data_IF_409384438117
#
_entry.id   IF_409384438117
#
_cell.length_a   1.000
_cell.length_b   1.000
_cell.length_c   1.000
_cell.angle_alpha   90.00
_cell.angle_beta   90.00
_cell.angle_gamma   90.00
#
_symmetry.space_group_name_H-M   'P 1'
#
loop_
_entity.id
_entity.type
_entity.pdbx_description
1 polymer ?
#
# COMPACT_ATOMS: atom_id res chain seq x y z
N UNK A 1 3.16 -4.19 23.52
CA UNK A 1 2.34 -3.99 22.47
C UNK A 1 1.77 -5.45 21.89
N UNK A 2 0.27 -5.38 21.42
CA UNK A 2 0.01 -6.50 20.35
C UNK A 2 0.16 -6.35 18.88
N UNK A 3 1.48 -7.26 18.44
CA UNK A 3 2.00 -7.42 17.33
C UNK A 3 1.17 -7.33 16.41
N UNK A 4 -0.11 -7.92 16.41
CA UNK A 4 -1.02 -8.47 15.59
C UNK A 4 -1.77 -7.38 15.08
N UNK A 5 -2.09 -6.54 15.95
CA UNK A 5 -2.92 -5.08 15.66
C UNK A 5 -2.11 -4.47 15.04
N UNK A 6 -0.56 -4.30 14.97
CA UNK A 6 -0.12 -3.53 13.90
C UNK A 6 -0.40 -3.84 12.82
N UNK A 7 -0.28 -5.02 12.26
CA UNK A 7 -0.48 -5.72 11.06
C UNK A 7 -1.29 -5.79 10.63
N UNK A 8 -2.63 -5.90 11.48
CA UNK A 8 -4.01 -5.55 11.12
C UNK A 8 -4.19 -4.19 10.81
N UNK A 9 -3.87 -2.61 11.76
CA UNK A 9 -3.83 -1.98 11.03
C UNK A 9 -3.32 -1.46 9.73
N UNK A 10 -1.82 -2.32 9.51
CA UNK A 10 -1.38 -2.12 8.17
C UNK A 10 -2.18 -3.00 6.93
N UNK A 11 -2.60 -4.19 7.19
CA UNK A 11 -3.65 -4.58 6.42
C UNK A 11 -4.62 -3.20 5.91
N UNK A 12 -5.89 -2.83 6.95
CA UNK A 12 -6.60 -1.94 7.15
C UNK A 12 -6.01 -1.21 5.44
N UNK A 13 -4.80 0.02 6.08
CA UNK A 13 -4.56 0.83 5.16
C UNK A 13 -4.20 0.55 3.97
N UNK A 14 -3.49 -0.71 3.57
CA UNK A 14 -3.10 -1.08 2.28
C UNK A 14 -4.51 -1.48 1.64
N UNK A 15 -5.77 -1.87 2.39
CA UNK A 15 -7.04 -2.43 1.55
C UNK A 15 -7.68 -1.22 0.93
N UNK A 16 -7.66 -0.09 1.74
CA UNK A 16 -8.02 1.33 1.83
C UNK A 16 -7.52 1.91 0.54
N UNK A 17 -6.08 1.83 0.43
CA UNK A 17 -4.73 2.12 -0.64
C UNK A 17 -5.49 1.41 -2.24
N UNK A 18 -5.73 0.38 -1.89
CA UNK A 18 -6.15 -0.64 -3.06
C UNK A 18 -7.44 -0.24 -3.76
N UNK A 19 -8.41 0.11 -2.74
CA UNK A 19 -9.98 0.65 -3.27
C UNK A 19 -9.91 2.02 -3.93
N UNK A 20 -9.39 2.75 -3.21
CA UNK A 20 -8.84 4.67 -3.48
C UNK A 20 -8.47 4.43 -5.10
N UNK A 21 -6.97 3.27 -5.35
CA UNK A 21 -6.54 3.58 -6.66
C UNK A 21 -7.50 2.53 -8.07
N UNK A 22 -8.47 1.89 -7.10
CA UNK A 22 -9.19 1.58 -8.04
C UNK A 22 -10.63 2.08 -8.54
N UNK A 23 -10.95 3.16 -7.59
CA UNK A 23 -12.04 4.09 -7.58
C UNK A 23 -11.85 5.11 -8.87
N UNK A 24 -10.30 5.84 -8.44
CA UNK A 24 -9.46 6.34 -9.16
C UNK A 24 -9.39 5.99 -10.55
N UNK A 25 -8.92 4.81 -10.98
CA UNK A 25 -8.80 4.09 -12.11
C UNK A 25 -10.40 4.08 -12.91
N UNK A 26 -11.76 3.87 -12.26
CA UNK A 26 -12.42 3.98 -12.72
C UNK A 26 -12.89 5.67 -13.16
N UNK A 27 -12.69 6.65 -12.54
CA UNK A 27 -13.07 7.90 -12.74
C UNK A 27 -11.98 8.15 -14.44
N UNK A 28 -10.44 7.36 -14.12
CA UNK A 28 -10.10 7.80 -15.14
C UNK A 28 -10.63 7.12 -16.37
N UNK A 29 -10.98 6.02 -16.16
CA UNK A 29 -11.79 5.48 -17.56
C UNK A 29 -12.76 5.93 -18.14
N UNK A 30 -13.43 6.24 -16.88
CA UNK A 30 -14.85 6.97 -18.10
C UNK A 30 -14.85 8.76 -18.26
N UNK A 31 -13.50 9.19 -17.73
CA UNK A 31 -13.32 10.43 -18.19
C UNK A 31 -12.50 10.49 -19.43
N UNK A 32 -11.77 9.11 -20.04
CA UNK A 32 -11.58 8.95 -21.22
C UNK A 32 -12.29 8.49 -22.21
N UNK A 33 -13.66 8.09 -22.01
CA UNK A 33 -14.64 7.44 -22.63
C UNK A 33 -15.72 8.27 -22.74
N UNK A 34 -16.54 9.10 -21.59
CA UNK A 34 -17.26 9.77 -21.45
C UNK A 34 -17.33 11.60 -21.41
N UNK A 35 -16.23 11.96 -20.84
CA UNK A 35 -15.79 13.18 -20.74
C UNK A 35 -16.78 14.15 -21.65
N UNK A 36 -17.18 15.47 -21.04
CA UNK A 36 -17.76 16.34 -21.95
C UNK A 36 -16.96 17.03 -22.99
N UNK A 37 -15.78 17.02 -22.68
CA UNK A 37 -14.37 17.10 -23.56
C UNK A 37 -13.82 16.20 -24.31
N UNK A 38 -13.82 15.23 -24.44
CA UNK A 38 -14.19 13.95 -25.06
C UNK A 38 -14.96 13.67 -25.94
N UNK A 39 -16.24 14.08 -25.26
CA UNK A 39 -17.21 14.11 -26.51
C UNK A 39 -17.85 15.50 -27.38
N UNK A 40 -16.66 16.92 -27.23
CA UNK A 40 -16.54 17.74 -27.82
C UNK A 40 -15.51 18.21 -28.84
N UNK A 41 -14.51 17.90 -28.96
CA UNK A 41 -13.59 17.90 -30.04
C UNK A 41 -12.91 16.79 -30.61
N UNK A 42 -12.19 16.89 -32.42
CA UNK A 42 -11.97 15.52 -32.99
C UNK A 42 -10.18 15.95 -32.22
N UNK A 43 -9.41 17.05 -31.70
CA UNK A 43 -8.20 17.16 -30.77
C UNK A 43 -7.78 16.57 -29.85
N UNK A 44 -9.29 15.59 -29.46
CA UNK A 44 -8.69 15.22 -27.58
C UNK A 44 -8.09 14.19 -27.89
N UNK A 45 -7.63 13.64 -29.00
CA UNK A 45 -6.40 12.61 -28.77
C UNK A 45 -5.87 12.35 -27.48
N UNK A 46 -5.19 13.47 -27.35
CA UNK A 46 -3.97 13.96 -26.04
C UNK A 46 -4.64 13.51 -24.86
N UNK A 47 -5.79 14.19 -24.59
CA UNK A 47 -6.24 13.67 -23.34
C UNK A 47 -7.48 12.41 -22.72
N UNK A 48 -7.79 11.94 -23.94
CA UNK A 48 -7.32 10.36 -23.93
C UNK A 48 -6.54 9.71 -23.60
N UNK A 49 -5.31 9.69 -23.89
CA UNK A 49 -4.17 9.38 -23.61
C UNK A 49 -4.20 9.35 -22.68
N UNK A 50 -3.67 10.55 -21.77
CA UNK A 50 -3.13 10.91 -20.52
C UNK A 50 -3.95 10.63 -19.49
N UNK A 51 -6.06 9.93 -19.44
CA UNK A 51 -6.65 9.46 -19.20
C UNK A 51 -6.31 8.23 -18.57
N UNK A 52 -5.91 7.32 -20.00
CA UNK A 52 -6.10 6.05 -20.14
C UNK A 52 -4.53 6.04 -19.73
N UNK A 53 -3.46 6.70 -19.58
CA UNK A 53 -2.43 6.43 -18.97
C UNK A 53 -2.20 6.77 -17.29
N UNK A 54 -3.22 7.65 -16.95
CA UNK A 54 -3.74 7.73 -15.43
C UNK A 54 -4.60 6.53 -14.74
N UNK A 55 -5.35 6.06 -15.86
CA UNK A 55 -5.96 4.65 -15.52
C UNK A 55 -5.08 3.35 -15.22
N UNK A 56 -4.24 3.28 -16.60
CA UNK A 56 -2.89 2.35 -16.56
C UNK A 56 -2.18 2.34 -14.99
N UNK A 57 -1.76 3.72 -14.32
CA UNK A 57 -0.98 3.95 -13.37
C UNK A 57 -1.56 3.73 -12.09
N UNK A 58 -3.11 3.96 -11.65
CA UNK A 58 -3.70 3.18 -10.80
C UNK A 58 -3.83 1.45 -10.90
N UNK A 59 -4.44 1.51 -11.97
CA UNK A 59 -3.96 -0.23 -12.30
C UNK A 59 -3.14 -1.31 -11.61
N UNK A 60 -1.32 -0.24 -12.33
CA UNK A 60 -0.26 -1.16 -11.42
C UNK A 60 -0.09 -0.78 -9.66
N UNK A 61 -0.59 0.24 -9.57
CA UNK A 61 -0.44 0.83 -8.04
C UNK A 61 -1.35 -0.72 -7.06
N UNK A 62 -3.00 -0.32 -7.57
CA UNK A 62 -3.64 -1.51 -7.39
C UNK A 62 -3.15 -3.26 -7.19
N UNK A 63 -2.33 -3.51 -8.27
CA UNK A 63 -1.94 -4.60 -8.35
C UNK A 63 -0.02 -4.77 -7.22
N UNK A 64 0.46 -3.67 -7.12
CA UNK A 64 1.30 -4.11 -6.40
C UNK A 64 0.97 -4.08 -4.61
N UNK A 65 -0.28 -3.39 -4.41
CA UNK A 65 -0.56 -3.22 -3.28
C UNK A 65 -1.54 -4.58 -3.06
N UNK A 66 -1.62 -4.99 -3.82
CA UNK A 66 -2.71 -6.46 -3.55
C UNK A 66 -1.47 -7.55 -3.39
N UNK A 67 -0.63 -7.61 -3.54
CA UNK A 67 0.81 -8.25 -3.76
C UNK A 67 1.22 -8.46 -2.24
N UNK A 68 1.54 -7.09 -1.52
CA UNK A 68 2.25 -6.29 -0.54
C UNK A 68 0.79 -6.46 0.42
N UNK A 69 -0.24 -6.56 0.14
CA UNK A 69 -1.62 -7.21 1.27
C UNK A 69 -1.53 -8.43 1.20
N UNK A 70 -1.04 -9.65 0.24
CA UNK A 70 -1.06 -10.87 0.68
C UNK A 70 0.57 -11.64 1.35
N UNK A 71 1.92 -10.60 1.07
CA UNK A 71 2.27 -10.91 1.91
C UNK A 71 2.37 -10.61 3.47
N UNK A 72 1.39 -9.42 4.19
CA UNK A 72 0.74 -8.55 4.95
C UNK A 72 0.06 -10.27 5.46
N UNK A 73 -0.67 -10.59 4.96
CA UNK A 73 -2.11 -11.49 5.27
C UNK A 73 -1.05 -12.81 5.61
N UNK A 74 0.21 -13.18 5.07
CA UNK A 74 1.06 -14.20 5.02
C UNK A 74 1.80 -13.76 6.09
N UNK A 75 2.03 -12.81 6.72
CA UNK A 75 3.18 -12.67 7.43
C UNK A 75 2.63 -12.72 9.11
N UNK A 76 3.13 -14.12 9.42
CA UNK A 76 3.06 -14.62 10.89
C UNK A 76 3.89 -14.78 11.54
N UNK A 77 4.93 -13.49 12.60
CA UNK A 77 5.94 -13.59 12.65
C UNK A 77 6.35 -14.66 13.79
N UNK A 78 6.92 -15.48 13.99
CA UNK A 78 6.96 -16.33 15.43
C UNK A 78 7.67 -15.63 17.02
N UNK A 79 7.11 -16.25 17.66
CA UNK A 79 7.89 -15.67 19.04
C UNK A 79 9.38 -16.01 19.17
N UNK A 80 10.52 -15.18 19.27
CA UNK A 80 11.63 -14.82 19.42
C UNK A 80 11.91 -15.67 20.95
N UNK A 81 12.23 -16.69 20.62
CA UNK A 81 12.78 -17.68 22.59
C UNK A 81 13.57 -16.46 23.21
N UNK A 82 13.62 -17.02 24.33
CA UNK A 82 14.30 -15.77 25.56
C UNK A 82 16.25 -16.59 24.71
N UNK A 83 16.89 -15.50 24.68
CA UNK A 83 18.22 -15.41 23.97
C UNK A 83 17.97 -16.00 22.83
N UNK A 84 16.87 -16.25 22.03
CA UNK A 84 17.17 -16.39 20.29
C UNK A 84 17.89 -14.77 19.53
N UNK A 85 18.25 -15.17 18.52
CA UNK A 85 18.51 -14.36 17.84
C UNK A 85 17.67 -13.31 17.41
N UNK A 86 17.75 -12.08 16.71
CA UNK A 86 17.22 -11.33 16.05
C UNK A 86 17.30 -11.54 14.66
N UNK A 87 16.17 -11.72 14.05
CA UNK A 87 15.83 -11.83 12.73
C UNK A 87 15.01 -10.84 11.46
N UNK A 88 15.23 -11.21 9.99
CA UNK A 88 14.11 -10.84 9.26
C UNK A 88 12.60 -10.76 9.88
N UNK A 89 11.97 -10.23 9.80
CA UNK A 89 10.63 -9.62 10.58
C UNK A 89 10.36 -9.71 11.80
N UNK A 90 11.58 -9.22 12.68
CA UNK A 90 11.63 -9.29 13.88
C UNK A 90 11.00 -7.32 14.05
N UNK A 91 9.73 -7.62 15.32
CA UNK A 91 9.86 -6.24 15.97
C UNK A 91 10.72 -6.29 17.53
N UNK A 92 11.50 -5.48 17.69
CA UNK A 92 11.98 -5.35 18.43
C UNK A 92 11.81 -3.90 19.13
N UNK A 93 12.20 -4.16 20.34
CA UNK A 93 11.66 -2.71 21.30
C UNK A 93 13.20 -2.51 21.88
N UNK A 94 13.76 -1.19 21.47
CA UNK A 94 15.55 -1.12 21.80
C UNK A 94 15.52 0.05 23.01
N UNK A 95 15.85 -0.27 24.12
CA UNK A 95 15.85 1.25 25.25
C UNK A 95 17.21 1.67 24.98
N UNK A 96 17.58 2.85 24.79
CA UNK A 96 18.42 4.02 25.00
C UNK A 96 19.19 3.37 26.50
N UNK A 97 20.50 2.83 26.66
CA UNK A 97 20.90 2.76 28.05
C UNK A 97 21.31 4.12 29.15
N UNK A 98 21.83 5.77 28.64
CA UNK A 98 21.96 6.69 28.29
C UNK A 98 20.98 7.55 28.83
N UNK A 99 19.85 7.32 27.91
CA UNK A 99 18.24 8.28 28.51
C UNK A 99 17.52 7.63 28.64
N UNK A 100 17.42 6.59 28.43
CA UNK A 100 15.92 5.68 28.87
C UNK A 100 14.38 5.66 27.76
N UNK A 101 15.38 6.02 26.78
CA UNK A 101 14.68 6.14 25.51
C UNK A 101 13.97 4.43 24.83
N UNK A 102 12.84 4.38 24.69
CA UNK A 102 12.56 2.88 23.75
C UNK A 102 12.06 3.75 22.67
N UNK A 103 12.69 2.85 21.40
CA UNK A 103 12.28 2.64 20.33
C UNK A 103 12.16 1.62 20.10
N UNK A 104 10.61 1.45 19.25
CA UNK A 104 10.24 0.14 18.35
C UNK A 104 10.63 -0.11 17.13
N UNK A 105 11.36 -1.10 16.51
CA UNK A 105 11.80 -1.16 14.90
C UNK A 105 11.63 -2.39 14.66
N UNK A 106 11.70 -2.85 12.98
CA UNK A 106 10.90 -3.78 12.47
C UNK A 106 12.01 -3.95 11.12
N UNK A 107 12.97 -5.06 11.41
CA UNK A 107 14.00 -5.39 10.80
C UNK A 107 13.50 -5.92 9.25
N UNK A 108 13.81 -5.50 8.23
CA UNK A 108 13.52 -5.82 7.04
C UNK A 108 14.27 -5.97 5.78
#
# INVERSE_FOLDING_TARGET
MDKRLLVDQLVARVRESIATAEREMAAAADAAQNGEEAKARREDTRMAIEYSALARGQQKRAESARIALAELESFHPGRIPRGGRVQLGAILEVEDEDTGDGRTFFIA
#
